data_IF_202516342638
#
_entry.id   IF_202516342638
#
_cell.length_a   1.000
_cell.length_b   1.000
_cell.length_c   1.000
_cell.angle_alpha   90.00
_cell.angle_beta   90.00
_cell.angle_gamma   90.00
#
_symmetry.space_group_name_H-M   'P 1'
#
loop_
_entity.id
_entity.type
_entity.pdbx_description
1 polymer ?
#
# COMPACT_ATOMS: atom_id res chain seq x y z
N UNK A 1 -1.03 22.32 -9.39
CA UNK A 1 -1.00 22.05 -7.80
C UNK A 1 -0.32 20.88 -7.64
N UNK A 2 0.86 20.71 -7.03
CA UNK A 2 1.69 19.67 -6.79
C UNK A 2 1.27 18.34 -6.08
N UNK A 3 1.55 17.64 -5.96
CA UNK A 3 1.50 16.08 -5.84
C UNK A 3 1.31 16.55 -3.77
N UNK A 4 2.37 16.82 -3.58
CA UNK A 4 2.65 17.37 -1.93
C UNK A 4 0.79 18.01 -1.38
N UNK A 5 0.27 19.10 -2.05
CA UNK A 5 -0.61 19.42 -1.96
C UNK A 5 -2.18 18.94 -1.98
N UNK A 6 -2.05 17.62 -2.48
CA UNK A 6 -2.78 16.49 -2.70
C UNK A 6 -3.08 15.80 -2.41
N UNK A 7 -1.92 15.81 -1.66
CA UNK A 7 -1.74 14.61 0.18
C UNK A 7 -1.95 15.11 1.19
N UNK A 8 -1.67 16.60 1.37
CA UNK A 8 -2.56 17.23 2.27
C UNK A 8 -4.30 17.44 2.47
N UNK A 9 -4.61 17.18 1.08
CA UNK A 9 -6.29 17.58 1.26
C UNK A 9 -7.26 16.38 0.93
N UNK A 10 -6.73 15.29 0.49
CA UNK A 10 -7.00 13.58 0.69
C UNK A 10 -8.07 13.74 -0.26
N UNK A 11 -8.41 13.01 -1.38
CA UNK A 11 -9.65 12.30 -2.01
C UNK A 11 -9.22 12.15 -3.48
N UNK A 12 -8.18 10.92 -3.05
CA UNK A 12 -7.82 9.69 -4.28
C UNK A 12 -9.51 8.45 -4.36
N UNK A 13 -9.34 8.07 -5.88
CA UNK A 13 -10.01 6.97 -6.33
C UNK A 13 -10.20 5.94 -4.93
N UNK A 14 -10.84 5.12 -4.87
CA UNK A 14 -10.82 3.92 -4.07
C UNK A 14 -11.52 3.21 -5.08
N UNK A 15 -10.94 1.50 -4.63
CA UNK A 15 -11.94 0.67 -5.36
C UNK A 15 -13.17 -0.15 -4.12
N UNK A 16 -14.03 0.57 -5.31
CA UNK A 16 -15.84 0.40 -4.64
C UNK A 16 -15.87 -1.12 -3.57
N UNK A 17 -15.23 -1.88 -3.91
CA UNK A 17 -15.93 -2.94 -3.29
C UNK A 17 -14.34 -3.10 -2.07
N UNK A 18 -13.18 -3.13 -1.71
CA UNK A 18 -12.21 -2.75 -0.60
C UNK A 18 -11.94 -1.59 -0.25
N UNK A 19 -12.49 -0.52 -0.89
CA UNK A 19 -12.19 1.03 -0.17
C UNK A 19 -10.88 1.25 -0.61
N UNK A 20 -9.63 0.19 -1.04
CA UNK A 20 -8.23 0.39 -1.18
C UNK A 20 -8.19 1.46 -2.33
N UNK A 21 -7.15 2.28 -2.56
CA UNK A 21 -6.21 2.94 -3.39
C UNK A 21 -6.40 2.43 -5.03
N UNK A 22 -7.29 2.83 -5.76
CA UNK A 22 -7.72 2.53 -7.01
C UNK A 22 -6.27 2.16 -7.60
N UNK A 23 -5.72 1.47 -7.85
CA UNK A 23 -4.40 0.89 -8.69
C UNK A 23 -4.95 -0.79 -9.07
N UNK A 24 -4.82 -0.49 -10.39
CA UNK A 24 -4.99 -1.61 -11.36
C UNK A 24 -3.89 -2.64 -11.62
N UNK A 25 -4.19 -3.73 -11.37
CA UNK A 25 -2.95 -4.98 -12.01
C UNK A 25 -3.43 -5.58 -13.00
N UNK A 26 -3.87 -5.57 -14.60
CA UNK A 26 -3.99 -6.18 -15.25
C UNK A 26 -5.65 -6.01 -15.70
N UNK A 27 -6.22 -4.85 -15.18
CA UNK A 27 -7.29 -3.96 -15.40
C UNK A 27 -8.33 -4.32 -13.94
N UNK A 28 -7.71 -5.06 -12.99
CA UNK A 28 -8.14 -5.66 -11.54
C UNK A 28 -7.45 -4.68 -10.48
N UNK A 29 -8.29 -4.55 -9.38
CA UNK A 29 -7.88 -4.19 -8.48
C UNK A 29 -6.89 -5.03 -7.07
N UNK A 30 -5.75 -4.48 -7.58
CA UNK A 30 -4.26 -4.83 -6.93
C UNK A 30 -4.31 -5.72 -5.63
N UNK A 31 -5.23 -5.38 -4.67
CA UNK A 31 -6.19 -5.95 -3.74
C UNK A 31 -6.85 -6.62 -3.13
N UNK A 32 -7.69 -6.46 -4.27
CA UNK A 32 -9.23 -7.21 -3.87
C UNK A 32 -9.14 -8.26 -5.49
N UNK A 33 -8.94 -7.94 -6.11
CA UNK A 33 -9.03 -8.67 -7.75
C UNK A 33 -10.36 -8.05 -8.46
N UNK A 34 -10.82 -7.09 -7.68
CA UNK A 34 -12.29 -6.23 -8.34
C UNK A 34 -12.10 -5.74 -9.61
N UNK A 35 -12.84 -5.70 -10.47
CA UNK A 35 -12.49 -4.70 -12.02
C UNK A 35 -12.66 -3.57 -11.04
N UNK A 36 -11.76 -2.83 -11.88
CA UNK A 36 -11.67 -1.36 -11.65
C UNK A 36 -11.86 -0.43 -12.72
N UNK A 37 -12.78 0.45 -13.31
CA UNK A 37 -13.05 1.54 -14.24
C UNK A 37 -12.10 2.46 -14.35
N UNK A 38 -11.43 2.88 -12.91
CA UNK A 38 -10.72 3.61 -13.15
C UNK A 38 -9.43 3.53 -12.26
N UNK A 39 -8.08 3.98 -12.40
CA UNK A 39 -7.11 3.84 -12.04
C UNK A 39 -6.60 5.79 -11.26
N UNK A 40 -5.94 6.15 -10.36
CA UNK A 40 -5.53 7.56 -9.57
C UNK A 40 -4.06 7.16 -8.91
N UNK A 41 -3.34 8.28 -9.14
CA UNK A 41 -2.47 8.44 -7.90
C UNK A 41 -2.47 7.74 -6.92
N UNK A 42 -0.86 7.35 -6.48
CA UNK A 42 -0.87 5.99 -5.34
C UNK A 42 -1.06 7.20 -4.21
N UNK A 43 -1.42 8.82 -3.98
CA UNK A 43 -1.66 9.43 -2.66
C UNK A 43 -1.79 9.13 -1.32
N UNK A 44 -2.99 8.16 -1.43
CA UNK A 44 -3.04 7.46 -0.07
C UNK A 44 -2.71 6.18 0.47
N UNK A 45 -1.53 5.82 -0.77
CA UNK A 45 -0.74 4.36 -0.74
C UNK A 45 -0.37 4.07 0.68
N UNK A 46 0.25 5.01 1.33
CA UNK A 46 1.15 4.89 2.45
C UNK A 46 0.11 4.60 3.80
N UNK A 47 -0.47 5.72 3.98
CA UNK A 47 -1.63 5.85 4.77
C UNK A 47 -2.27 4.41 4.89
N UNK A 48 -3.02 4.10 3.54
CA UNK A 48 -3.50 2.90 3.61
C UNK A 48 -2.68 1.48 4.07
N UNK A 49 -1.57 1.14 3.80
CA UNK A 49 -0.59 0.22 4.01
C UNK A 49 -0.65 -0.11 5.53
N UNK A 50 -0.35 1.47 6.09
CA UNK A 50 0.12 1.77 7.10
C UNK A 50 -1.31 0.94 8.64
N UNK A 51 -2.56 1.62 7.79
CA UNK A 51 -3.72 1.15 8.73
C UNK A 51 -3.90 -0.52 8.70
N UNK A 52 -3.44 -0.72 7.41
CA UNK A 52 -4.06 -2.13 7.38
C UNK A 52 -3.15 -3.10 7.53
N UNK A 53 -1.25 -2.56 7.78
CA UNK A 53 -0.55 -3.88 8.01
C UNK A 53 0.46 -3.72 9.18
N UNK A 54 -0.21 -3.94 10.09
CA UNK A 54 0.04 -4.22 11.22
C UNK A 54 2.17 -3.91 12.44
N UNK A 55 2.42 -4.65 11.11
CA UNK A 55 4.08 -4.96 11.17
C UNK A 55 4.93 -3.73 10.28
N UNK A 56 4.48 -2.85 9.88
CA UNK A 56 4.23 -1.45 9.03
C UNK A 56 5.24 -0.84 10.17
N UNK A 57 6.72 -0.70 9.15
CA UNK A 57 7.75 0.60 10.30
C UNK A 57 7.46 1.92 9.52
N UNK A 58 7.22 3.23 10.14
CA UNK A 58 7.15 4.26 9.13
C UNK A 58 7.75 5.13 9.65
N UNK A 59 7.75 6.45 9.10
CA UNK A 59 8.51 7.42 8.87
C UNK A 59 7.99 8.68 8.63
N UNK A 60 7.38 9.58 8.94
CA UNK A 60 6.71 11.11 8.79
C UNK A 60 7.96 11.81 8.54
N UNK A 61 7.32 13.38 8.19
CA UNK A 61 7.92 14.13 7.50
C UNK A 61 9.13 14.54 8.25
N UNK A 62 8.71 16.17 8.63
CA UNK A 62 9.68 17.30 9.43
C UNK A 62 9.21 16.81 10.79
N UNK A 63 10.34 16.20 11.93
CA UNK A 63 10.02 16.32 13.44
C UNK A 63 8.93 15.26 13.49
N UNK A 64 8.90 14.10 12.43
CA UNK A 64 8.47 13.12 12.81
C UNK A 64 6.41 13.53 13.28
N UNK A 65 6.32 15.15 12.42
CA UNK A 65 5.29 15.45 12.51
C UNK A 65 4.90 15.65 10.80
N UNK A 66 3.89 15.17 10.68
CA UNK A 66 3.37 15.77 9.28
C UNK A 66 2.82 13.94 8.87
N UNK A 67 2.54 14.17 7.51
CA UNK A 67 1.80 13.01 6.21
C UNK A 67 3.14 11.69 6.32
N UNK A 68 2.77 10.11 5.90
CA UNK A 68 3.50 9.45 5.98
C UNK A 68 4.70 9.95 4.85
N UNK A 69 6.03 9.71 4.94
CA UNK A 69 6.83 10.10 4.17
C UNK A 69 8.03 8.34 3.58
N UNK A 70 7.49 7.29 4.30
CA UNK A 70 8.45 5.91 4.46
C UNK A 70 7.46 5.16 5.02
N UNK A 71 7.22 4.47 4.35
CA UNK A 71 6.27 2.41 4.80
C UNK A 71 7.71 1.68 4.67
N UNK A 72 7.92 0.65 5.72
CA UNK A 72 8.86 -0.74 5.27
C UNK A 72 8.01 -1.51 5.70
N UNK A 73 8.03 -2.60 5.42
CA UNK A 73 7.52 -4.17 5.77
C UNK A 73 8.90 -4.99 6.05
N UNK A 74 8.65 -5.21 6.71
CA UNK A 74 9.65 -6.79 6.43
C UNK A 74 8.68 -8.40 6.98
N UNK A 75 8.91 -8.72 5.67
CA UNK A 75 7.39 -9.73 5.85
C UNK A 75 8.58 -11.32 5.04
N UNK A 76 8.86 -12.25 5.53
CA UNK A 76 9.35 -13.52 4.82
C UNK A 76 10.92 -13.30 4.51
N UNK A 77 11.36 -13.04 5.16
CA UNK A 77 13.09 -12.77 5.36
C UNK A 77 13.18 -11.37 3.90
N UNK A 78 12.03 -10.88 3.14
CA UNK A 78 12.13 -10.07 2.77
C UNK A 78 12.15 -8.12 3.27
N UNK A 79 12.69 -7.12 2.52
CA UNK A 79 12.15 -6.12 2.85
C UNK A 79 11.67 -5.15 1.35
N UNK A 80 10.07 -4.40 2.07
CA UNK A 80 9.37 -4.15 0.99
C UNK A 80 9.36 -2.42 1.60
N UNK A 81 10.19 -1.57 1.11
CA UNK A 81 10.38 0.09 1.52
C UNK A 81 9.05 0.62 -0.01
N UNK A 82 8.88 1.70 0.35
CA UNK A 82 8.01 2.61 -0.65
C UNK A 82 8.39 4.11 -0.04
N UNK A 83 8.61 5.04 -0.30
CA UNK A 83 9.35 5.86 0.05
C UNK A 83 8.71 7.39 -0.54
N UNK A 84 8.32 8.35 -0.43
CA UNK A 84 7.90 9.65 -1.04
C UNK A 84 9.19 10.44 -1.11
N UNK A 85 10.06 10.67 -2.31
CA UNK A 85 11.12 11.76 -2.79
C UNK A 85 10.20 12.93 -3.58
N UNK A 86 10.02 13.74 -2.48
CA UNK A 86 9.41 14.99 -3.14
C UNK A 86 7.94 14.66 -3.65
N UNK A 87 7.82 14.22 -5.38
CA UNK A 87 6.29 13.91 -5.91
C UNK A 87 6.51 12.49 -6.04
N UNK A 88 7.64 11.75 -6.00
CA UNK A 88 7.83 10.55 -6.84
C UNK A 88 7.91 9.69 -5.37
N UNK A 89 7.04 8.32 -5.91
CA UNK A 89 7.22 7.69 -5.09
C UNK A 89 8.43 6.52 -5.43
N UNK A 90 9.10 6.30 -4.81
CA UNK A 90 10.27 5.26 -4.53
C UNK A 90 10.08 4.13 -4.25
N UNK A 91 10.00 2.84 -4.52
CA UNK A 91 9.62 1.38 -4.26
C UNK A 91 10.92 1.00 -4.31
N UNK A 92 11.26 0.06 -3.16
CA UNK A 92 12.48 -0.87 -3.06
C UNK A 92 11.34 -2.29 -2.78
N UNK A 93 11.81 -3.16 -3.47
CA UNK A 93 12.78 -3.64 -4.60
C UNK A 93 12.45 -2.51 -5.99
N UNK A 94 12.93 -2.47 -6.88
CA UNK A 94 12.90 -1.26 -7.93
C UNK A 94 11.82 -2.23 -9.03
N UNK A 95 10.63 -2.48 -8.99
CA UNK A 95 9.63 -2.69 -9.97
C UNK A 95 8.48 -1.54 -10.08
N UNK A 96 7.92 -2.54 -11.26
CA UNK A 96 6.30 -1.42 -11.43
C UNK A 96 5.47 -1.17 -9.51
N UNK A 97 5.11 -0.32 -9.36
CA UNK A 97 3.99 -0.17 -7.97
C UNK A 97 3.35 -0.92 -8.08
N UNK A 98 2.65 -1.68 -9.24
CA UNK A 98 1.46 -2.57 -8.65
C UNK A 98 2.18 -3.85 -8.67
N UNK A 99 2.91 -4.39 -9.42
CA UNK A 99 3.84 -5.47 -9.69
C UNK A 99 4.80 -5.54 -7.91
N UNK A 100 5.23 -4.37 -7.51
CA UNK A 100 5.70 -4.25 -5.99
C UNK A 100 4.53 -4.81 -4.78
N UNK A 101 3.49 -4.08 -5.31
CA UNK A 101 2.04 -3.87 -4.60
C UNK A 101 1.59 -5.67 -4.70
N UNK A 102 1.65 -6.32 -5.39
CA UNK A 102 1.02 -7.91 -6.13
C UNK A 102 2.06 -9.00 -5.21
N UNK A 103 3.84 -8.19 -5.03
CA UNK A 103 4.86 -9.03 -4.73
C UNK A 103 4.46 -8.99 -2.82
N UNK A 104 4.57 -8.04 -2.66
CA UNK A 104 4.11 -7.60 -1.05
C UNK A 104 3.28 -8.47 -0.59
N UNK A 105 1.73 -8.23 -1.34
CA UNK A 105 0.54 -8.88 -1.12
C UNK A 105 0.60 -10.65 -1.02
N UNK A 106 1.84 -10.94 -1.76
CA UNK A 106 1.76 -12.54 -1.75
C UNK A 106 2.60 -12.91 -0.59
N UNK A 107 3.53 -11.90 -0.02
CA UNK A 107 4.32 -12.42 1.25
C UNK A 107 3.83 -12.17 2.25
N UNK A 108 2.87 -11.38 2.42
CA UNK A 108 2.02 -11.27 3.54
C UNK A 108 0.86 -12.33 3.54
N UNK A 109 0.42 -12.76 2.86
CA UNK A 109 -0.58 -14.15 2.45
C UNK A 109 0.45 -15.02 2.90
N UNK A 110 1.66 -15.64 2.16
CA UNK A 110 2.35 -16.55 2.95
C UNK A 110 2.63 -16.49 4.36
N UNK A 111 3.09 -15.31 4.79
CA UNK A 111 3.84 -15.19 6.37
C UNK A 111 2.02 -15.25 7.42
N UNK A 112 1.15 -14.82 6.92
CA UNK A 112 -0.55 -15.16 7.54
C UNK A 112 -0.58 -16.93 7.42
N UNK A 113 -0.15 -17.81 6.71
CA UNK A 113 -0.44 -18.60 7.35
C UNK A 113 0.03 -19.10 8.36
N UNK A 114 1.18 -18.76 8.96
CA UNK A 114 2.18 -18.85 10.29
C UNK A 114 1.48 -17.76 11.34
N UNK A 115 1.03 -16.58 11.26
CA UNK A 115 0.92 -15.86 11.97
C UNK A 115 -0.44 -15.53 12.06
N UNK A 116 -1.48 -15.48 12.95
CA UNK A 116 -2.83 -16.04 13.23
C UNK A 116 -3.53 -14.24 13.46
N UNK A 117 -2.51 -13.22 14.02
CA UNK A 117 -2.69 -11.81 13.94
C UNK A 117 -2.38 -11.46 12.46
N UNK A 118 -1.36 -11.41 11.87
CA UNK A 118 -0.93 -10.94 10.39
C UNK A 118 -2.47 -11.30 9.23
N UNK A 119 -3.11 -12.64 9.33
CA UNK A 119 -4.19 -13.31 8.59
C UNK A 119 -5.17 -12.25 9.09
N UNK A 120 -5.60 -12.03 11.07
CA UNK A 120 -6.88 -11.83 10.96
C UNK A 120 -7.01 -10.23 10.28
N UNK A 121 -5.47 -9.60 10.60
CA UNK A 121 -5.38 -8.00 9.85
C UNK A 121 -5.74 -8.38 8.04
N UNK A 122 -4.81 -8.96 7.68
CA UNK A 122 -5.48 -8.91 5.89
C UNK A 122 -6.98 -9.33 5.72
N UNK A 123 -7.42 -10.09 6.77
CA UNK A 123 -8.90 -10.67 6.24
C UNK A 123 -9.65 -9.65 6.59
N UNK A 124 -9.54 -8.75 7.69
CA UNK A 124 -10.25 -7.21 7.55
C UNK A 124 -10.17 -6.26 6.71
N UNK A 125 -9.11 -6.31 5.85
CA UNK A 125 -8.73 -5.61 5.28
C UNK A 125 -9.24 -5.78 3.76
N UNK A 126 -10.11 -6.70 3.85
CA UNK A 126 -10.75 -7.20 2.03
C UNK A 126 -9.60 -7.60 1.28
N UNK A 127 -8.40 -8.21 1.46
CA UNK A 127 -7.92 -8.41 0.37
C UNK A 127 -8.04 -9.71 0.15
N UNK A 128 -7.74 -10.10 -1.38
CA UNK A 128 -8.17 -11.23 -1.75
C UNK A 128 -6.21 -12.28 -1.10
N UNK A 129 -6.44 -12.48 -0.26
CA UNK A 129 -4.97 -13.35 -0.17
C UNK A 129 -4.89 -14.53 -1.25
N UNK A 130 -3.75 -14.71 -1.34
CA UNK A 130 -2.80 -15.27 -2.38
C UNK A 130 -2.48 -16.76 -1.79
#
# INVERSE_FOLDING_TARGET
MSALDARERGSGLSCGVCAAPALPLDGICVFCHAPLDNQDEPIELLDYLVERIPSAKVKRGHLNRGPISEVVVEVGGRTFRARWNKEELEIHPPVLLTAWLDLLLTRLSDAAAGDADLRRAVLRSGWALR
#
